data_IF_918403025516
#
_entry.id   IF_918403025516
#
_cell.length_a   1.000
_cell.length_b   1.000
_cell.length_c   1.000
_cell.angle_alpha   90.00
_cell.angle_beta   90.00
_cell.angle_gamma   90.00
#
_symmetry.space_group_name_H-M   'P 1'
#
loop_
_entity.id
_entity.type
_entity.pdbx_description
1 polymer ?
#
# COMPACT_ATOMS: atom_id res chain seq x y z
N UNK A 1 -19.52 -18.56 -1.66
CA UNK A 1 -20.18 -18.14 -0.37
C UNK A 1 -21.62 -17.85 -0.64
N UNK A 2 -21.89 -17.09 -1.91
CA UNK A 2 -23.44 -16.51 -1.51
C UNK A 2 -24.44 -18.03 -2.05
N UNK A 3 -24.31 -18.99 -2.69
CA UNK A 3 -25.29 -20.49 -2.52
C UNK A 3 -24.91 -20.97 -0.82
N UNK A 4 -24.29 -21.08 -0.03
CA UNK A 4 -24.40 -21.37 1.30
C UNK A 4 -24.88 -20.54 2.20
N UNK A 5 -24.78 -19.12 2.23
CA UNK A 5 -25.94 -18.18 2.89
C UNK A 5 -26.95 -18.82 2.41
N UNK A 6 -27.48 -18.53 1.05
CA UNK A 6 -29.02 -18.76 1.04
C UNK A 6 -29.08 -20.01 1.46
N UNK A 7 -28.33 -20.97 1.46
CA UNK A 7 -29.26 -22.11 2.22
C UNK A 7 -29.46 -22.21 3.50
N UNK A 8 -27.96 -21.46 4.42
CA UNK A 8 -28.35 -20.77 5.95
C UNK A 8 -29.70 -20.13 6.47
N UNK A 9 -30.00 -19.53 5.26
CA UNK A 9 -31.10 -18.83 5.44
C UNK A 9 -32.45 -19.67 4.74
N UNK A 10 -32.60 -20.29 4.45
CA UNK A 10 -33.74 -20.99 4.02
C UNK A 10 -34.18 -22.73 4.23
N UNK A 11 -32.68 -23.07 5.07
CA UNK A 11 -32.39 -24.49 5.17
C UNK A 11 -32.46 -24.66 6.64
N UNK A 12 -33.40 -24.42 8.08
CA UNK A 12 -33.36 -25.11 9.31
C UNK A 12 -32.43 -26.36 9.98
N UNK A 13 -32.56 -27.25 9.12
CA UNK A 13 -31.48 -28.17 9.35
C UNK A 13 -29.85 -27.91 8.80
N UNK A 14 -30.15 -27.37 7.92
CA UNK A 14 -28.49 -27.10 7.30
C UNK A 14 -28.34 -25.84 8.01
N UNK A 15 -28.96 -24.87 8.51
CA UNK A 15 -28.44 -24.07 9.72
C UNK A 15 -28.15 -24.36 11.15
N UNK A 16 -28.93 -25.75 11.70
CA UNK A 16 -28.61 -26.62 12.87
C UNK A 16 -27.44 -26.67 12.64
N UNK A 17 -27.16 -27.63 11.31
CA UNK A 17 -25.46 -28.36 11.45
C UNK A 17 -24.54 -27.39 11.00
N UNK A 18 -24.39 -26.06 10.86
CA UNK A 18 -23.78 -25.25 10.38
C UNK A 18 -22.99 -24.60 11.66
N UNK A 19 -24.19 -24.39 12.57
CA UNK A 19 -23.82 -24.05 14.45
C UNK A 19 -22.59 -25.38 14.51
N UNK A 20 -23.49 -26.56 14.72
CA UNK A 20 -22.45 -27.99 15.27
C UNK A 20 -21.02 -27.83 14.39
N UNK A 21 -20.97 -27.54 13.01
CA UNK A 21 -19.70 -27.13 12.40
C UNK A 21 -19.26 -26.64 13.12
N UNK A 22 -18.96 -25.18 13.64
CA UNK A 22 -18.75 -24.00 14.24
C UNK A 22 -17.91 -24.70 15.59
N UNK A 23 -18.74 -25.23 16.80
CA UNK A 23 -18.09 -26.15 18.06
C UNK A 23 -17.54 -26.83 17.77
N UNK A 24 -17.45 -27.88 16.83
CA UNK A 24 -16.95 -29.09 16.31
C UNK A 24 -15.16 -28.38 15.94
N UNK A 25 -15.28 -27.11 15.29
CA UNK A 25 -14.20 -26.66 14.71
C UNK A 25 -13.29 -26.20 16.19
N UNK A 26 -14.31 -25.26 16.78
CA UNK A 26 -13.62 -24.73 17.93
C UNK A 26 -13.16 -25.95 18.68
N UNK A 27 -13.48 -27.06 18.92
CA UNK A 27 -13.04 -28.08 19.48
C UNK A 27 -11.98 -28.86 19.12
N UNK A 28 -11.64 -28.42 17.69
CA UNK A 28 -10.17 -28.99 17.14
C UNK A 28 -10.46 -30.23 16.31
N UNK A 29 -12.33 -31.00 16.44
CA UNK A 29 -11.95 -31.90 15.49
C UNK A 29 -11.28 -32.49 14.23
N UNK A 30 -10.59 -33.52 14.15
CA UNK A 30 -9.66 -33.78 12.97
C UNK A 30 -10.32 -33.54 11.34
N UNK A 31 -11.57 -34.10 11.47
CA UNK A 31 -12.31 -33.64 10.32
C UNK A 31 -12.96 -32.22 9.79
N UNK A 32 -12.95 -31.75 10.79
CA UNK A 32 -13.81 -30.16 10.55
C UNK A 32 -12.74 -29.16 10.47
N UNK A 33 -11.27 -29.49 11.37
CA UNK A 33 -10.13 -28.90 10.95
C UNK A 33 -9.49 -28.95 9.56
N UNK A 34 -9.55 -30.59 9.01
CA UNK A 34 -9.19 -30.73 7.68
C UNK A 34 -9.99 -29.89 6.19
N UNK A 35 -11.52 -30.12 6.80
CA UNK A 35 -12.16 -28.89 5.90
C UNK A 35 -12.13 -27.35 6.22
N UNK A 36 -11.74 -26.97 7.58
CA UNK A 36 -11.19 -25.97 7.22
C UNK A 36 -10.33 -25.31 6.67
N UNK A 37 -9.10 -26.05 6.87
CA UNK A 37 -7.71 -26.26 6.22
C UNK A 37 -8.20 -26.14 4.30
N UNK A 38 -8.76 -26.93 3.87
CA UNK A 38 -9.42 -27.07 2.67
C UNK A 38 -9.79 -25.39 2.23
N UNK A 39 -10.52 -24.97 2.73
CA UNK A 39 -11.24 -24.24 2.27
C UNK A 39 -10.37 -22.52 2.43
N UNK A 40 -9.71 -22.73 3.38
CA UNK A 40 -8.21 -21.51 3.63
C UNK A 40 -7.46 -22.37 2.01
N UNK A 41 -6.73 -23.22 1.90
CA UNK A 41 -5.88 -23.11 1.14
C UNK A 41 -6.71 -22.98 -0.23
N UNK A 42 -7.77 -23.10 -0.35
CA UNK A 42 -8.09 -22.84 -1.62
C UNK A 42 -8.05 -20.57 -1.71
N UNK A 43 -8.85 -20.26 -0.29
CA UNK A 43 -8.57 -18.49 -0.76
C UNK A 43 -6.70 -18.16 -0.19
N UNK A 44 -6.36 -18.89 0.05
CA UNK A 44 -4.91 -18.60 0.09
C UNK A 44 -3.98 -18.53 -1.62
N UNK A 45 -4.81 -19.82 -2.08
CA UNK A 45 -4.30 -19.61 -3.90
C UNK A 45 -4.65 -18.19 -4.64
N UNK A 46 -6.09 -18.03 -4.21
CA UNK A 46 -6.77 -16.78 -5.29
C UNK A 46 -5.82 -15.57 -4.51
N UNK A 47 -5.94 -15.48 -3.37
CA UNK A 47 -4.76 -14.14 -2.72
C UNK A 47 -3.47 -13.97 -3.02
N UNK A 48 -2.44 -15.03 -3.24
CA UNK A 48 -1.53 -15.21 -3.67
C UNK A 48 -1.31 -15.08 -5.30
N UNK A 49 -2.53 -14.89 -5.76
CA UNK A 49 -2.30 -14.90 -7.50
C UNK A 49 -2.32 -12.96 -7.43
N UNK A 50 -3.29 -12.36 -6.35
CA UNK A 50 -3.57 -11.25 -6.19
C UNK A 50 -2.07 -10.09 -5.60
N UNK A 51 -1.24 -10.75 -4.76
CA UNK A 51 -0.33 -10.48 -4.34
C UNK A 51 1.28 -10.68 -4.91
N UNK A 52 1.37 -11.41 -5.86
CA UNK A 52 2.26 -11.47 -6.79
C UNK A 52 1.89 -10.60 -8.31
N UNK A 53 0.68 -10.16 -8.37
CA UNK A 53 0.97 -9.16 -9.32
C UNK A 53 0.77 -7.94 -8.79
N UNK A 54 0.72 -7.58 -7.60
CA UNK A 54 0.94 -6.07 -6.93
C UNK A 54 2.42 -6.53 -6.10
N UNK A 55 2.99 -7.15 -6.66
CA UNK A 55 4.54 -7.42 -5.67
C UNK A 55 4.27 -7.41 -4.44
N UNK A 56 3.57 -7.83 -3.12
CA UNK A 56 3.08 -7.74 -2.10
C UNK A 56 3.96 -8.81 -1.14
N UNK A 57 4.15 -8.84 -0.15
CA UNK A 57 4.59 -10.40 0.33
C UNK A 57 3.90 -10.37 2.08
N UNK A 58 3.40 -11.44 2.44
CA UNK A 58 2.80 -10.98 3.68
C UNK A 58 3.26 -12.66 4.08
N UNK A 59 3.44 -12.43 5.53
CA UNK A 59 3.51 -13.33 6.23
C UNK A 59 1.69 -13.56 6.97
N UNK A 60 1.08 -14.67 6.59
CA UNK A 60 -0.16 -14.79 7.13
C UNK A 60 -0.35 -15.27 8.44
N UNK A 61 -1.14 -14.24 9.30
CA UNK A 61 -1.28 -14.37 10.94
C UNK A 61 -2.41 -14.07 11.04
N UNK A 62 -3.53 -14.72 10.89
CA UNK A 62 -5.10 -14.77 10.86
C UNK A 62 -5.46 -15.00 12.66
N UNK A 63 -6.61 -14.62 12.81
CA UNK A 63 -6.99 -14.75 13.90
C UNK A 63 -7.01 -16.20 14.80
N UNK A 64 -7.14 -17.44 14.05
CA UNK A 64 -6.83 -18.74 14.34
C UNK A 64 -5.55 -19.03 15.10
N UNK A 65 -4.27 -18.00 14.85
CA UNK A 65 -3.23 -18.55 15.60
C UNK A 65 -3.33 -17.86 16.90
N UNK A 66 -4.31 -16.84 17.32
CA UNK A 66 -4.51 -16.07 18.53
C UNK A 66 -5.24 -17.20 19.12
N UNK A 67 -5.86 -18.44 19.08
CA UNK A 67 -7.25 -18.98 19.18
C UNK A 67 -6.81 -19.30 20.88
N UNK A 68 -5.66 -19.74 21.00
CA UNK A 68 -4.93 -20.08 22.80
C UNK A 68 -4.95 -19.24 23.40
N UNK A 69 -4.11 -17.93 22.53
CA UNK A 69 -3.95 -16.65 23.60
C UNK A 69 -4.96 -15.64 24.11
N UNK A 70 -6.28 -15.92 23.37
CA UNK A 70 -7.14 -15.01 23.65
C UNK A 70 -7.81 -15.82 25.21
N UNK A 71 -7.64 -17.22 25.35
CA UNK A 71 -8.02 -17.97 26.65
C UNK A 71 -7.24 -17.47 27.97
N UNK A 72 -5.91 -17.27 27.34
CA UNK A 72 -4.78 -16.82 28.65
C UNK A 72 -4.90 -15.53 28.77
N UNK A 73 -5.73 -14.52 27.84
CA UNK A 73 -6.19 -12.96 28.00
C UNK A 73 -6.75 -12.84 28.94
N UNK A 74 -8.33 -13.75 28.65
CA UNK A 74 -9.22 -13.74 29.79
C UNK A 74 -9.08 -14.24 31.02
N UNK A 75 -7.98 -15.28 30.96
CA UNK A 75 -7.88 -15.44 31.74
C UNK A 75 -7.29 -14.60 32.86
N UNK A 76 -6.02 -14.12 32.86
CA UNK A 76 -5.72 -13.03 32.79
C UNK A 76 -6.29 -11.65 33.32
N UNK A 77 -7.36 -11.15 32.33
CA UNK A 77 -8.01 -9.86 32.57
C UNK A 77 -8.88 -10.55 33.92
N UNK A 78 -9.65 -11.54 33.97
CA UNK A 78 -10.10 -11.86 35.27
C UNK A 78 -9.22 -12.07 36.34
N UNK A 79 -8.64 -12.68 36.61
CA UNK A 79 -7.49 -12.56 37.81
C UNK A 79 -7.32 -11.48 38.37
N UNK A 80 -7.01 -10.48 37.49
CA UNK A 80 -6.78 -8.99 37.85
C UNK A 80 -7.85 -8.06 38.20
N UNK A 81 -8.96 -8.38 37.81
CA UNK A 81 -10.05 -7.60 38.12
C UNK A 81 -10.38 -6.62 37.22
N UNK A 82 -10.24 -6.70 36.18
CA UNK A 82 -10.13 -5.94 34.73
C UNK A 82 -11.53 -5.69 33.88
N UNK A 83 -11.94 -7.02 33.89
CA UNK A 83 -13.47 -7.10 33.61
C UNK A 83 -14.75 -7.33 34.95
N UNK A 84 -15.91 -6.85 34.04
CA UNK A 84 -17.30 -6.65 34.82
C UNK A 84 -17.81 -7.37 33.85
N UNK A 85 -18.79 -7.57 34.47
CA UNK A 85 -20.48 -8.55 34.09
C UNK A 85 -21.41 -7.28 34.19
N UNK A 86 -22.10 -7.05 32.50
CA UNK A 86 -23.02 -6.96 32.26
C UNK A 86 -23.26 -7.45 30.79
N UNK A 87 -24.78 -7.38 31.70
CA UNK A 87 -25.72 -8.34 31.01
C UNK A 87 -25.51 -9.62 30.66
N UNK A 88 -24.75 -10.38 30.89
CA UNK A 88 -24.54 -11.67 31.00
C UNK A 88 -23.22 -11.52 30.29
N UNK A 89 -22.93 -10.81 29.63
CA UNK A 89 -21.05 -10.38 29.11
C UNK A 89 -20.12 -10.04 29.90
N UNK A 90 -18.78 -10.68 29.38
CA UNK A 90 -17.97 -9.76 30.26
C UNK A 90 -17.24 -8.60 29.61
N UNK A 91 -17.54 -7.46 30.06
CA UNK A 91 -16.63 -6.10 29.68
C UNK A 91 -15.96 -5.03 29.91
N UNK A 92 -15.05 -4.79 28.85
CA UNK A 92 -13.38 -4.24 29.92
C UNK A 92 -13.44 -2.20 29.54
N UNK A 93 -13.73 -1.72 30.56
CA UNK A 93 -13.67 -0.30 30.17
C UNK A 93 -11.89 0.16 29.70
N UNK A 94 -11.66 0.86 28.90
CA UNK A 94 -10.37 1.69 29.16
C UNK A 94 -10.34 2.36 29.95
N UNK A 95 -9.32 3.71 29.87
CA UNK A 95 -8.75 4.75 31.09
C UNK A 95 -9.82 5.64 30.61
N UNK A 96 -10.30 6.37 29.83
CA UNK A 96 -11.06 7.55 29.54
C UNK A 96 -12.45 6.68 30.26
N UNK A 97 -12.88 7.96 30.61
CA UNK A 97 -14.41 7.94 31.37
C UNK A 97 -15.12 7.91 29.74
N UNK A 98 -16.77 6.96 30.43
CA UNK A 98 -17.58 7.15 29.17
C UNK A 98 -17.66 6.41 27.46
N UNK A 99 -15.89 5.85 27.57
CA UNK A 99 -15.65 5.15 26.54
C UNK A 99 -16.58 3.65 25.92
N UNK A 100 -17.63 3.60 25.18
CA UNK A 100 -18.10 2.27 24.77
C UNK A 100 -17.21 1.01 25.61
N UNK A 101 -17.11 -0.02 26.38
CA UNK A 101 -16.42 -0.96 26.77
C UNK A 101 -16.30 -1.66 25.58
N UNK A 102 -14.82 -2.68 25.59
CA UNK A 102 -14.97 -3.86 24.85
C UNK A 102 -16.22 -4.73 25.50
N UNK A 103 -16.41 -5.87 24.51
CA UNK A 103 -16.91 -6.64 24.98
C UNK A 103 -16.28 -8.44 24.72
N UNK A 104 -15.18 -8.53 26.05
CA UNK A 104 -14.04 -9.60 25.57
C UNK A 104 -14.83 -11.05 25.65
N UNK A 105 -16.27 -11.12 26.34
CA UNK A 105 -16.84 -12.51 26.17
C UNK A 105 -17.88 -12.30 26.33
N UNK A 106 -19.09 -13.08 25.33
CA UNK A 106 -20.46 -12.66 25.08
C UNK A 106 -20.68 -13.52 25.75
N UNK A 107 -22.21 -13.73 26.32
CA UNK A 107 -23.19 -14.18 27.33
C UNK A 107 -23.30 -15.96 27.07
N UNK A 108 -22.53 -16.35 25.79
CA UNK A 108 -22.44 -17.68 24.99
C UNK A 108 -21.09 -17.89 25.15
N UNK A 109 -20.39 -17.42 26.07
CA UNK A 109 -19.01 -17.56 26.58
C UNK A 109 -17.63 -17.82 24.95
N UNK A 110 -18.29 -17.20 24.00
CA UNK A 110 -17.67 -17.06 22.90
C UNK A 110 -16.87 -16.03 22.89
N UNK A 111 -15.31 -15.72 22.52
CA UNK A 111 -14.66 -14.68 22.29
C UNK A 111 -14.90 -13.97 21.16
N UNK A 112 -14.63 -12.71 21.08
CA UNK A 112 -15.10 -11.41 20.23
C UNK A 112 -13.92 -10.95 19.30
N UNK A 113 -14.13 -9.93 18.27
CA UNK A 113 -12.89 -9.21 17.57
C UNK A 113 -12.13 -8.70 19.16
N UNK A 114 -12.80 -7.95 19.51
CA UNK A 114 -11.94 -7.31 21.00
C UNK A 114 -10.74 -8.32 21.63
N UNK A 115 -11.48 -9.59 22.14
CA UNK A 115 -10.60 -10.74 22.49
C UNK A 115 -9.52 -11.23 21.61
N UNK A 116 -9.61 -11.38 20.22
CA UNK A 116 -8.72 -11.58 19.35
C UNK A 116 -7.55 -10.09 18.88
N UNK A 117 -8.04 -8.87 19.29
CA UNK A 117 -7.05 -8.15 18.89
C UNK A 117 -6.11 -7.76 20.29
N UNK A 118 -7.10 -7.67 21.56
CA UNK A 118 -6.10 -8.22 22.84
C UNK A 118 -5.48 -8.81 22.80
N UNK A 119 -5.08 -10.22 22.10
CA UNK A 119 -4.27 -11.15 21.90
C UNK A 119 -2.96 -10.96 21.22
N UNK A 120 -3.77 -10.04 19.95
CA UNK A 120 -2.55 -9.92 19.21
C UNK A 120 -1.71 -8.83 19.14
N UNK A 121 -2.41 -8.12 20.06
CA UNK A 121 -1.37 -6.72 20.97
C UNK A 121 -0.14 -7.00 21.69
N UNK A 122 -0.75 -7.77 22.45
CA UNK A 122 -0.05 -8.52 23.64
C UNK A 122 0.96 -9.58 23.09
N UNK A 123 0.41 -10.51 22.01
CA UNK A 123 1.31 -11.25 21.65
C UNK A 123 2.84 -10.03 20.66
N UNK A 124 1.97 -9.34 19.78
CA UNK A 124 3.35 -8.60 18.89
C UNK A 124 4.27 -7.78 20.35
N UNK A 125 3.71 -7.27 21.31
CA UNK A 125 4.87 -6.52 22.29
C UNK A 125 5.36 -7.73 22.99
N UNK A 126 5.03 -8.48 23.55
CA UNK A 126 5.47 -9.82 24.63
C UNK A 126 6.54 -10.85 23.69
N UNK A 127 5.86 -11.04 22.41
CA UNK A 127 6.83 -12.38 21.98
C UNK A 127 7.30 -11.78 20.66
N UNK A 128 6.72 -11.03 19.76
CA UNK A 128 7.52 -10.03 18.88
C UNK A 128 8.49 -9.20 19.46
N UNK A 129 8.34 -8.34 20.12
CA UNK A 129 9.09 -7.57 21.14
C UNK A 129 9.29 -6.35 19.91
N UNK A 130 8.09 -6.00 19.86
CA UNK A 130 8.05 -4.86 18.31
C UNK A 130 8.05 -3.22 19.28
N UNK A 131 9.27 -2.50 18.77
CA UNK A 131 9.02 -1.34 18.94
C UNK A 131 8.25 0.10 18.08
N UNK A 132 7.51 -1.06 17.48
CA UNK A 132 6.43 0.25 16.66
C UNK A 132 5.75 -1.12 15.90
N UNK A 133 4.31 -0.36 16.60
CA UNK A 133 3.38 -1.38 15.15
C UNK A 133 2.54 -0.69 14.63
N UNK A 134 2.31 -0.63 13.47
CA UNK A 134 1.37 0.05 12.72
C UNK A 134 0.30 -1.01 12.18
N UNK A 135 -1.00 -0.25 12.16
CA UNK A 135 -2.37 -1.02 12.37
C UNK A 135 -3.23 -0.53 11.17
N UNK A 136 -3.19 -1.20 9.92
CA UNK A 136 -3.90 -0.19 8.90
C UNK A 136 -5.40 -0.79 8.06
N UNK A 137 -5.99 0.10 8.54
CA UNK A 137 -7.42 -0.16 8.66
C UNK A 137 -8.12 0.57 7.93
N UNK A 138 -9.41 0.16 7.88
CA UNK A 138 -10.29 1.69 7.04
C UNK A 138 -10.72 2.58 8.68
N UNK A 139 -10.68 3.55 8.58
CA UNK A 139 -11.12 5.08 9.39
C UNK A 139 -12.31 4.44 10.39
N UNK A 140 -13.47 3.63 10.13
CA UNK A 140 -14.70 3.24 10.71
C UNK A 140 -14.48 2.80 11.81
N UNK A 141 -12.85 1.58 11.78
CA UNK A 141 -12.06 1.18 13.08
C UNK A 141 -11.64 1.58 13.90
N UNK A 142 -11.63 3.21 14.01
CA UNK A 142 -10.80 4.26 14.63
C UNK A 142 -10.99 4.27 16.11
N UNK A 143 -12.28 4.51 16.11
CA UNK A 143 -12.92 4.43 17.50
C UNK A 143 -12.44 2.97 18.45
N UNK A 144 -12.32 1.63 17.82
CA UNK A 144 -12.40 0.41 18.17
C UNK A 144 -10.76 0.05 18.56
N UNK A 145 -9.67 0.79 17.34
CA UNK A 145 -8.13 1.11 17.71
C UNK A 145 -8.07 1.97 19.16
N UNK A 146 -8.88 2.97 19.42
CA UNK A 146 -8.24 3.56 20.16
C UNK A 146 -8.90 2.98 21.89
N UNK A 147 -10.25 2.50 22.16
CA UNK A 147 -10.43 1.55 23.17
C UNK A 147 -9.47 0.50 23.36
N UNK A 148 -8.60 -0.51 21.95
CA UNK A 148 -8.01 -1.20 22.21
C UNK A 148 -6.80 -0.77 23.17
N UNK A 149 -5.62 0.38 22.29
CA UNK A 149 -4.71 1.10 22.96
C UNK A 149 -5.09 1.07 24.53
N UNK A 150 -6.17 2.01 24.79
CA UNK A 150 -6.32 2.68 25.99
C UNK A 150 -6.92 1.02 27.04
N UNK A 151 -7.14 0.21 26.52
CA UNK A 151 -7.30 -0.96 27.43
C UNK A 151 -6.17 -1.84 27.69
N UNK A 152 -5.29 -1.75 26.36
CA UNK A 152 -4.49 -2.82 26.19
C UNK A 152 -3.30 -1.70 27.10
N UNK A 153 -3.64 -0.31 27.34
CA UNK A 153 -2.65 0.41 28.79
C UNK A 153 -3.26 0.18 29.90
N UNK A 154 -4.41 0.26 30.18
CA UNK A 154 -5.26 -0.37 31.47
C UNK A 154 -4.84 -1.59 32.19
N UNK A 155 -4.45 -3.05 31.58
CA UNK A 155 -4.22 -3.58 32.09
C UNK A 155 -2.52 -4.39 31.58
N UNK A 156 -1.72 -3.19 31.36
CA UNK A 156 -0.53 -3.62 31.52
C UNK A 156 0.42 -3.96 30.41
N UNK A 157 -0.57 -4.31 29.20
CA UNK A 157 0.15 -4.70 27.80
C UNK A 157 0.80 -4.29 26.88
N UNK A 158 0.71 -2.82 27.18
CA UNK A 158 0.88 -1.70 25.92
C UNK A 158 1.71 -0.87 26.87
N UNK A 159 2.33 -0.37 26.50
CA UNK A 159 3.17 1.01 27.36
C UNK A 159 3.80 1.86 26.31
N UNK A 160 2.79 2.83 26.26
CA UNK A 160 3.10 3.87 24.87
C UNK A 160 4.76 4.53 24.97
N UNK A 161 5.36 4.43 26.40
CA UNK A 161 6.52 5.09 26.75
C UNK A 161 7.61 4.56 26.39
N UNK A 162 7.40 2.65 25.74
CA UNK A 162 9.05 2.12 25.09
C UNK A 162 7.87 1.22 23.63
N UNK A 163 6.75 1.69 23.48
CA UNK A 163 6.11 1.25 22.11
C UNK A 163 5.84 2.19 21.22
N UNK A 164 5.96 2.61 20.20
CA UNK A 164 5.15 3.34 19.27
C UNK A 164 3.79 2.82 18.50
N UNK A 165 2.81 2.91 18.80
CA UNK A 165 1.43 2.67 18.15
C UNK A 165 0.81 3.38 17.33
N UNK A 166 0.37 3.40 16.05
CA UNK A 166 0.11 4.09 14.92
C UNK A 166 -1.50 3.13 14.28
N UNK A 167 -2.80 3.73 14.19
CA UNK A 167 -3.49 3.47 13.55
C UNK A 167 -3.28 4.59 12.23
N UNK A 168 -2.82 3.93 11.43
CA UNK A 168 -3.20 4.05 9.71
C UNK A 168 -4.28 3.93 9.37
N UNK A 169 -5.64 5.06 9.48
CA UNK A 169 -6.75 4.75 8.64
C UNK A 169 -6.27 5.25 7.41
N UNK A 170 -7.16 4.57 6.18
CA UNK A 170 -8.34 4.88 5.58
C UNK A 170 -9.34 5.41 5.04
N UNK A 171 -9.64 6.23 4.01
CA UNK A 171 -11.43 6.62 3.68
C UNK A 171 -11.84 5.97 2.73
N UNK A 172 -12.95 5.64 2.53
CA UNK A 172 -13.97 4.82 1.37
C UNK A 172 -13.62 5.05 0.21
N UNK A 173 -13.43 3.94 -0.41
CA UNK A 173 -13.39 3.84 -2.17
C UNK A 173 -15.05 4.22 -2.84
N UNK A 174 -14.56 5.15 -3.35
CA UNK A 174 -16.24 5.74 -4.25
C UNK A 174 -16.34 5.75 -5.47
N UNK A 175 -17.09 5.33 -6.32
CA UNK A 175 -17.46 5.63 -7.66
C UNK A 175 -17.12 6.96 -8.16
N UNK A 176 -17.21 7.18 -9.69
CA UNK A 176 -17.25 8.68 -10.16
C UNK A 176 -18.56 9.54 -9.87
N UNK A 177 -19.85 8.45 -9.32
CA UNK A 177 -21.18 8.82 -8.67
C UNK A 177 -20.73 9.23 -7.24
N UNK A 178 -19.55 9.40 -6.65
CA UNK A 178 -19.62 10.17 -5.46
C UNK A 178 -20.35 9.00 -4.66
N UNK A 179 -20.76 7.79 -4.65
CA UNK A 179 -21.23 6.58 -3.84
C UNK A 179 -20.13 4.91 -3.46
N UNK A 180 -20.58 4.50 -2.77
CA UNK A 180 -19.60 3.37 -2.49
C UNK A 180 -19.67 2.57 -3.63
N UNK A 181 -18.07 2.61 -3.83
CA UNK A 181 -17.53 1.82 -5.08
C UNK A 181 -18.39 0.44 -5.09
N UNK A 182 -19.25 0.35 -6.08
CA UNK A 182 -19.99 -1.15 -6.29
C UNK A 182 -20.34 -1.48 -7.80
N UNK A 183 -20.12 -2.50 -8.23
CA UNK A 183 -20.79 -2.97 -10.01
C UNK A 183 -22.15 -2.31 -10.23
N UNK A 184 -22.36 -2.18 -11.24
CA UNK A 184 -23.67 -2.09 -11.94
C UNK A 184 -24.39 -2.18 -11.70
N UNK A 185 -24.59 -4.03 -11.56
CA UNK A 185 -25.41 -4.83 -10.71
C UNK A 185 -25.82 -4.20 -8.89
N UNK A 186 -24.62 -3.28 -8.59
CA UNK A 186 -24.72 -2.99 -7.09
C UNK A 186 -23.71 -4.40 -5.94
N UNK A 187 -23.19 -5.06 -6.92
CA UNK A 187 -22.75 -5.88 -5.97
C UNK A 187 -21.28 -5.68 -5.48
N UNK A 188 -20.14 -6.00 -4.66
CA UNK A 188 -18.56 -5.68 -4.48
C UNK A 188 -18.30 -5.61 -5.69
N UNK A 189 -17.03 -4.79 -6.33
CA UNK A 189 -15.94 -5.18 -7.48
C UNK A 189 -15.36 -6.29 -6.42
N UNK A 190 -14.98 -7.51 -7.49
CA UNK A 190 -13.56 -8.03 -7.04
C UNK A 190 -12.42 -7.08 -7.51
N UNK A 191 -11.58 -7.50 -7.13
CA UNK A 191 -10.53 -6.84 -6.55
C UNK A 191 -9.34 -7.58 -8.34
N UNK A 192 -9.60 -8.71 -8.31
CA UNK A 192 -9.27 -9.58 -10.06
C UNK A 192 -9.51 -8.37 -11.01
N UNK A 193 -10.83 -8.86 -11.07
CA UNK A 193 -11.56 -8.06 -12.27
C UNK A 193 -11.14 -6.55 -12.28
N UNK A 194 -10.73 -5.43 -11.38
CA UNK A 194 -10.60 -4.77 -11.62
C UNK A 194 -8.89 -4.71 -12.07
N UNK A 195 -8.17 -5.88 -11.66
CA UNK A 195 -6.52 -5.69 -12.41
C UNK A 195 -6.62 -5.93 -13.81
N UNK A 196 -7.30 -7.13 -13.89
CA UNK A 196 -7.53 -7.38 -15.11
C UNK A 196 -8.24 -6.28 -16.35
N UNK A 197 -9.42 -5.35 -16.09
CA UNK A 197 -10.01 -4.11 -16.49
C UNK A 197 -8.67 -3.18 -16.44
N UNK A 198 -7.79 -2.83 -15.04
CA UNK A 198 -6.51 -2.03 -15.69
C UNK A 198 -5.29 -2.89 -16.70
N UNK A 199 -5.38 -3.58 -16.53
CA UNK A 199 -4.29 -4.39 -17.73
C UNK A 199 -4.60 -4.18 -19.13
N UNK A 200 -5.96 -4.58 -19.13
CA UNK A 200 -6.86 -4.02 -20.42
C UNK A 200 -6.78 -2.86 -21.13
N UNK A 201 -7.05 -1.26 -20.29
CA UNK A 201 -6.91 -0.28 -20.19
C UNK A 201 -5.84 0.29 -20.66
N UNK A 202 -4.81 0.20 -19.77
CA UNK A 202 -3.12 0.41 -19.93
C UNK A 202 -2.61 -0.72 -21.65
N UNK A 203 -3.15 -1.31 -21.71
CA UNK A 203 -3.03 -2.12 -23.26
C UNK A 203 -3.39 -1.45 -24.31
N UNK A 204 -4.74 -0.88 -24.02
CA UNK A 204 -4.76 0.22 -25.36
C UNK A 204 -4.03 1.48 -25.26
N UNK A 205 -4.50 2.49 -24.04
CA UNK A 205 -3.31 3.08 -24.07
C UNK A 205 -2.07 2.82 -24.55
N UNK A 206 -1.10 2.22 -24.45
CA UNK A 206 -0.10 2.04 -25.14
C UNK A 206 0.13 2.00 -26.35
N UNK A 207 -1.24 0.96 -26.84
CA UNK A 207 -1.64 0.78 -28.22
C UNK A 207 -1.99 1.98 -29.29
N UNK A 208 -2.67 2.89 -28.36
CA UNK A 208 -3.13 4.34 -29.03
C UNK A 208 -1.72 5.49 -29.37
N UNK A 209 -0.68 5.01 -28.41
CA UNK A 209 0.66 5.74 -28.89
C UNK A 209 1.71 4.61 -29.32
N UNK A 210 1.05 4.38 -30.31
CA UNK A 210 1.95 3.16 -31.12
C UNK A 210 3.12 2.61 -30.54
N UNK A 211 3.33 2.15 -29.09
CA UNK A 211 3.86 1.81 -28.59
C UNK A 211 4.77 -0.01 -28.61
N UNK A 212 3.26 -0.80 -29.09
CA UNK A 212 3.47 -1.85 -29.84
C UNK A 212 4.66 -2.43 -31.18
N UNK A 213 4.96 -0.89 -31.86
CA UNK A 213 5.18 -0.80 -32.92
C UNK A 213 7.06 -0.97 -32.49
N UNK A 214 7.78 -0.40 -31.45
CA UNK A 214 9.06 -0.26 -31.05
C UNK A 214 9.26 -0.88 -30.09
N UNK A 215 8.45 -1.36 -28.84
CA UNK A 215 8.96 -2.41 -27.85
C UNK A 215 8.62 -3.60 -28.79
N UNK A 216 10.01 -4.12 -28.24
CA UNK A 216 9.75 -6.28 -28.09
C UNK A 216 8.67 -6.70 -27.57
N UNK A 217 7.97 -7.68 -27.41
CA UNK A 217 6.94 -8.22 -27.19
C UNK A 217 7.14 -8.70 -25.30
N UNK A 218 7.74 -8.86 -24.90
CA UNK A 218 8.63 -8.73 -23.69
C UNK A 218 8.54 -7.38 -22.98
N UNK A 219 8.93 -6.01 -23.31
CA UNK A 219 8.95 -4.67 -23.04
C UNK A 219 8.01 -4.54 -22.94
N UNK A 220 6.82 -4.56 -24.21
CA UNK A 220 5.31 -4.16 -24.17
C UNK A 220 4.61 -4.47 -23.09
N UNK A 221 5.07 -5.79 -22.40
CA UNK A 221 3.78 -6.78 -21.58
C UNK A 221 4.66 -6.72 -20.39
N UNK A 222 5.72 -5.66 -19.99
CA UNK A 222 6.38 -5.33 -18.65
C UNK A 222 6.03 -3.93 -18.59
N UNK A 223 5.83 -3.31 -19.97
CA UNK A 223 5.21 -1.58 -19.61
C UNK A 223 3.66 -1.74 -19.52
N UNK A 224 3.09 -2.49 -20.25
CA UNK A 224 1.57 -3.17 -19.92
C UNK A 224 1.25 -2.86 -18.32
N UNK A 225 1.72 -3.96 -17.55
CA UNK A 225 2.22 -4.44 -16.10
C UNK A 225 1.75 -3.38 -15.25
N UNK A 226 3.51 -2.33 -15.76
CA UNK A 226 4.15 -1.68 -14.64
C UNK A 226 2.82 0.12 -14.81
N UNK A 227 2.33 0.32 -15.68
CA UNK A 227 1.28 1.02 -15.91
C UNK A 227 -0.41 0.78 -15.23
N UNK A 228 -0.50 -0.77 -15.89
CA UNK A 228 -1.90 -0.91 -15.02
C UNK A 228 -1.66 -1.04 -12.96
N UNK A 229 -0.56 -1.85 -12.65
CA UNK A 229 -0.36 -2.10 -11.73
C UNK A 229 0.01 -0.56 -10.62
N UNK A 230 1.15 0.08 -11.65
CA UNK A 230 1.24 1.51 -11.04
C UNK A 230 0.51 2.79 -11.12
N UNK A 231 -0.44 2.54 -11.58
CA UNK A 231 -2.43 3.75 -11.89
C UNK A 231 -2.95 3.20 -10.82
N UNK A 232 -2.88 1.85 -10.41
CA UNK A 232 -3.94 1.93 -9.33
C UNK A 232 -3.52 2.41 -8.15
N UNK A 233 -2.54 2.00 -7.58
CA UNK A 233 -1.33 2.28 -6.25
C UNK A 233 -1.56 3.56 -6.39
N UNK A 234 -0.80 4.45 -7.27
CA UNK A 234 -0.67 5.85 -7.56
C UNK A 234 -1.54 6.39 -7.29
N UNK A 235 -2.94 6.13 -7.89
CA UNK A 235 -3.91 6.80 -7.66
C UNK A 235 -4.95 6.76 -6.43
N UNK A 236 -4.40 5.73 -5.48
CA UNK A 236 -4.57 6.05 -3.99
C UNK A 236 -3.83 6.49 -3.19
N UNK A 237 -2.78 6.62 -3.72
CA UNK A 237 -1.43 6.94 -2.57
C UNK A 237 -1.08 8.17 -2.32
N UNK A 238 -1.49 9.20 -3.53
CA UNK A 238 -1.52 10.36 -4.22
C UNK A 238 -2.53 11.24 -3.39
N UNK A 239 -2.99 10.20 -2.51
CA UNK A 239 -4.14 11.43 -2.46
C UNK A 239 -4.24 11.38 -0.72
N UNK A 240 -4.80 12.19 0.40
CA UNK A 240 -4.56 12.18 1.58
C UNK A 240 -5.43 10.69 1.90
N UNK A 241 -4.57 9.65 2.59
CA UNK A 241 -5.33 8.55 2.70
C UNK A 241 -6.83 8.72 3.41
N UNK A 242 -6.83 9.22 4.55
CA UNK A 242 -8.03 9.73 5.58
C UNK A 242 -9.14 10.34 5.07
N UNK A 243 -9.14 10.67 3.62
CA UNK A 243 -10.16 11.22 2.60
C UNK A 243 -10.71 9.90 1.88
N UNK A 244 -12.03 10.39 1.62
CA UNK A 244 -12.55 9.44 0.33
C UNK A 244 -12.03 9.36 -0.86
N UNK A 245 -11.69 8.00 -1.03
CA UNK A 245 -11.14 8.06 -2.74
C UNK A 245 -11.74 7.90 -3.86
N UNK A 246 -11.68 8.60 -4.89
CA UNK A 246 -12.69 8.51 -6.11
C UNK A 246 -12.30 7.88 -7.14
N UNK A 247 -12.62 6.29 -7.31
CA UNK A 247 -11.54 5.74 -8.19
C UNK A 247 -12.16 5.92 -9.63
N UNK A 248 -11.21 6.08 -10.56
CA UNK A 248 -11.86 6.59 -11.82
C UNK A 248 -10.51 6.00 -12.99
N UNK A 249 -10.82 5.16 -13.96
CA UNK A 249 -9.74 4.71 -14.74
C UNK A 249 -9.32 5.67 -15.62
N UNK A 250 -10.11 6.35 -16.14
CA UNK A 250 -9.76 7.63 -17.28
C UNK A 250 -8.81 8.80 -16.54
N UNK A 251 -9.02 8.74 -15.23
CA UNK A 251 -8.20 10.35 -14.23
C UNK A 251 -6.70 9.51 -13.91
N UNK A 252 -7.11 7.76 -13.78
CA UNK A 252 -5.51 7.80 -13.12
C UNK A 252 -4.53 7.65 -14.86
N UNK A 253 -5.16 7.07 -15.28
CA UNK A 253 -4.26 6.84 -16.60
C UNK A 253 -3.88 7.53 -17.61
N UNK A 254 -4.48 9.04 -17.13
CA UNK A 254 -3.96 10.09 -17.53
C UNK A 254 -2.52 10.22 -18.14
N UNK A 255 -1.92 10.88 -19.26
CA UNK A 255 -0.63 11.17 -19.50
C UNK A 255 -0.04 12.55 -18.85
N UNK A 256 -1.08 13.23 -18.17
CA UNK A 256 -0.78 14.66 -17.66
C UNK A 256 -1.02 14.60 -16.29
N UNK A 257 -0.48 15.75 -15.44
CA UNK A 257 -0.46 15.98 -13.96
C UNK A 257 0.14 15.03 -13.06
N UNK A 258 -0.67 15.02 -11.93
CA UNK A 258 0.31 13.75 -10.89
C UNK A 258 -0.29 12.24 -10.92
N UNK A 259 -0.02 11.48 -12.27
CA UNK A 259 -0.11 10.42 -12.24
C UNK A 259 0.71 9.36 -12.60
N UNK A 260 1.07 8.25 -12.13
CA UNK A 260 1.71 7.12 -12.59
C UNK A 260 2.50 6.91 -13.87
N UNK A 261 1.26 6.92 -14.90
CA UNK A 261 1.97 7.50 -16.20
C UNK A 261 2.49 8.59 -16.22
N UNK A 262 2.67 9.34 -16.09
CA UNK A 262 3.46 10.53 -16.29
C UNK A 262 4.90 10.73 -15.12
N UNK A 263 4.47 9.87 -14.49
CA UNK A 263 6.36 9.27 -13.13
C UNK A 263 6.74 8.46 -14.69
N UNK A 264 6.25 7.52 -14.67
CA UNK A 264 6.89 6.44 -15.20
C UNK A 264 7.76 7.35 -16.84
N UNK A 265 6.92 7.67 -17.07
CA UNK A 265 7.42 8.31 -18.54
C UNK A 265 8.73 9.14 -18.17
N UNK A 266 8.24 10.20 -16.92
CA UNK A 266 9.45 10.97 -16.51
C UNK A 266 11.00 10.32 -16.60
N UNK A 267 10.51 9.66 -15.86
CA UNK A 267 11.98 8.66 -15.44
C UNK A 267 12.26 7.84 -16.77
N UNK A 268 11.65 7.03 -17.76
CA UNK A 268 12.14 7.03 -18.90
C UNK A 268 13.00 7.89 -20.03
N UNK A 269 12.49 8.91 -20.13
CA UNK A 269 13.09 10.21 -20.30
C UNK A 269 14.47 10.98 -19.93
N UNK A 270 14.14 10.77 -18.72
CA UNK A 270 15.30 11.05 -18.24
C UNK A 270 16.54 10.22 -18.31
N UNK A 271 16.14 9.02 -18.20
CA UNK A 271 17.09 7.63 -18.70
C UNK A 271 17.24 7.83 -19.80
N UNK A 272 16.95 8.10 -20.88
CA UNK A 272 17.05 8.10 -22.48
C UNK A 272 17.56 9.19 -22.70
N UNK A 273 18.26 10.46 -22.01
CA UNK A 273 19.35 11.45 -22.75
C UNK A 273 20.93 11.37 -22.66
N UNK A 274 21.04 10.23 -21.71
CA UNK A 274 22.68 10.02 -21.21
C UNK A 274 23.30 9.00 -22.34
N UNK A 275 21.67 7.84 -22.50
CA UNK A 275 21.90 6.73 -23.69
C UNK A 275 21.67 7.42 -25.01
N UNK A 276 21.01 8.85 -25.60
CA UNK A 276 21.41 9.35 -26.78
C UNK A 276 22.44 9.89 -26.94
N UNK A 277 23.68 10.02 -25.90
CA UNK A 277 24.88 10.65 -26.06
C UNK A 277 25.82 9.46 -25.72
N UNK A 278 25.34 7.76 -25.99
CA UNK A 278 26.16 7.09 -25.88
C UNK A 278 26.82 6.76 -25.35
N UNK A 279 26.33 7.22 -23.66
CA UNK A 279 26.75 7.28 -22.11
C UNK A 279 26.22 6.67 -21.23
N UNK A 280 27.35 4.67 -21.19
CA UNK A 280 26.61 3.94 -20.14
C UNK A 280 26.80 4.50 -18.53
N UNK A 281 25.74 3.95 -17.90
CA UNK A 281 25.51 4.03 -16.49
C UNK A 281 26.83 3.78 -16.00
N UNK A 282 27.56 3.16 -16.08
CA UNK A 282 29.03 2.99 -15.58
C UNK A 282 29.75 4.02 -16.39
N UNK A 283 29.77 4.93 -17.23
CA UNK A 283 30.80 5.73 -17.50
C UNK A 283 30.22 6.99 -16.55
N UNK A 284 28.91 7.18 -16.37
CA UNK A 284 28.63 8.27 -15.77
C UNK A 284 28.84 8.18 -14.38
N UNK A 285 29.07 7.06 -13.76
CA UNK A 285 29.37 6.50 -11.96
C UNK A 285 30.91 6.62 -12.16
N UNK A 286 31.82 6.81 -13.27
CA UNK A 286 32.97 7.28 -12.83
C UNK A 286 33.13 8.48 -13.17
N UNK A 287 32.48 9.18 -14.01
CA UNK A 287 32.21 10.48 -14.12
C UNK A 287 31.92 11.00 -12.59
N UNK A 288 31.37 10.92 -12.10
CA UNK A 288 30.79 11.01 -10.40
C UNK A 288 32.05 11.22 -9.03
N UNK A 289 32.52 10.42 -9.89
CA UNK A 289 33.96 10.31 -8.93
C UNK A 289 35.15 11.74 -8.77
N UNK A 290 34.81 12.16 -9.91
CA UNK A 290 36.18 13.15 -10.38
C UNK A 290 35.93 14.26 -11.06
N UNK A 291 34.28 14.65 -11.49
CA UNK A 291 34.05 15.83 -12.01
C UNK A 291 32.95 16.50 -11.17
N UNK A 292 32.87 18.17 -10.99
CA UNK A 292 32.04 19.09 -10.31
C UNK A 292 31.05 18.90 -10.89
N UNK A 293 29.88 19.62 -10.21
CA UNK A 293 28.90 19.86 -10.31
C UNK A 293 28.40 21.37 -10.04
N UNK A 294 29.05 22.43 -10.97
CA UNK A 294 29.20 23.86 -10.57
C UNK A 294 27.72 24.27 -10.14
N UNK A 295 26.62 24.15 -10.77
CA UNK A 295 24.93 24.12 -10.17
C UNK A 295 25.25 25.97 -10.42
N UNK A 296 25.29 26.57 -11.74
CA UNK A 296 25.36 28.52 -12.00
C UNK A 296 23.97 28.62 -12.41
N UNK A 297 23.16 27.91 -13.16
CA UNK A 297 22.13 28.03 -13.59
C UNK A 297 20.84 28.02 -12.25
N UNK A 298 19.65 29.03 -12.35
CA UNK A 298 18.42 29.00 -11.79
C UNK A 298 18.20 27.96 -11.58
N UNK A 299 17.69 27.29 -12.37
CA UNK A 299 16.99 25.94 -12.66
C UNK A 299 17.90 24.70 -12.43
N UNK A 300 19.20 24.91 -12.32
CA UNK A 300 19.78 23.97 -11.77
C UNK A 300 19.49 24.22 -10.27
N UNK A 301 19.53 24.84 -10.00
CA UNK A 301 19.60 25.20 -8.18
C UNK A 301 18.56 24.63 -8.14
N UNK A 302 17.28 25.23 -8.90
CA UNK A 302 15.58 24.37 -8.04
C UNK A 302 15.95 22.86 -8.32
N UNK A 303 16.24 22.65 -9.19
CA UNK A 303 16.56 21.04 -9.48
C UNK A 303 16.82 20.26 -8.26
N UNK A 304 18.77 20.55 -7.64
CA UNK A 304 19.37 20.42 -6.78
C UNK A 304 18.35 20.13 -5.55
N UNK A 305 17.92 21.94 -5.35
CA UNK A 305 16.89 21.63 -3.86
C UNK A 305 15.90 20.82 -3.72
N UNK A 306 14.95 20.36 -4.93
CA UNK A 306 14.59 19.29 -4.52
C UNK A 306 15.21 18.13 -4.43
N UNK A 307 15.78 18.13 -5.61
CA UNK A 307 16.45 16.73 -4.90
C UNK A 307 16.94 15.88 -3.44
N UNK A 308 17.93 17.56 -2.88
CA UNK A 308 18.24 17.01 -1.32
C UNK A 308 17.00 16.91 -0.33
N UNK A 309 16.28 17.62 -0.53
CA UNK A 309 14.67 17.43 0.24
C UNK A 309 14.34 15.96 0.12
N UNK A 310 14.82 15.06 -0.90
CA UNK A 310 14.45 13.50 -0.16
C UNK A 310 14.05 13.17 1.00
N UNK A 311 15.44 13.41 1.84
CA UNK A 311 15.63 13.25 3.34
C UNK A 311 14.22 13.75 4.01
N UNK A 312 14.17 14.93 4.38
CA UNK A 312 13.19 15.66 5.34
C UNK A 312 11.93 14.67 4.89
N UNK A 313 11.59 14.42 3.65
CA UNK A 313 10.24 13.96 3.14
C UNK A 313 10.17 13.15 3.73
N UNK A 314 11.31 11.94 3.60
CA UNK A 314 11.28 10.64 4.51
C UNK A 314 10.97 10.90 5.79
N UNK A 315 11.76 11.71 6.63
CA UNK A 315 11.58 11.65 7.69
C UNK A 315 9.78 11.74 8.20
N UNK A 316 9.38 13.41 7.37
CA UNK A 316 8.13 13.55 7.73
C UNK A 316 7.30 12.30 7.51
N UNK A 317 7.16 11.13 6.49
CA UNK A 317 6.40 10.76 6.11
C UNK A 317 6.34 9.05 7.22
N UNK A 318 7.91 9.32 7.97
CA UNK A 318 7.85 8.16 9.09
C UNK A 318 7.17 9.00 10.62
N UNK A 319 6.87 10.23 10.43
CA UNK A 319 6.04 10.38 11.69
C UNK A 319 4.69 10.56 11.53
N UNK A 320 4.57 10.91 9.99
CA UNK A 320 2.80 11.06 9.79
C UNK A 320 2.29 9.85 9.45
N UNK A 321 3.07 8.79 8.47
CA UNK A 321 2.54 7.77 7.67
C UNK A 321 1.90 8.18 6.72
N UNK A 322 1.87 9.86 5.74
CA UNK A 322 1.11 10.09 4.71
C UNK A 322 1.82 10.08 3.85
N UNK A 323 1.92 8.83 2.49
CA UNK A 323 2.41 8.59 1.71
C UNK A 323 2.48 9.59 0.43
N UNK A 324 1.13 10.54 0.91
CA UNK A 324 0.88 11.28 -0.70
C UNK A 324 1.67 12.40 -0.47
N UNK A 325 2.50 12.72 0.85
CA UNK A 325 3.72 14.22 0.30
C UNK A 325 4.71 13.19 -0.21
N UNK A 326 5.03 11.95 -0.25
CA UNK A 326 5.85 11.24 -1.43
C UNK A 326 5.77 11.49 -2.93
N UNK A 327 4.76 11.70 -3.27
CA UNK A 327 3.65 11.45 -4.64
C UNK A 327 3.99 13.01 -4.58
N UNK A 328 3.24 14.15 -3.95
CA UNK A 328 3.43 14.69 -4.05
C UNK A 328 5.19 15.73 -4.45
N UNK A 329 6.27 15.21 -3.99
CA UNK A 329 7.52 15.55 -3.78
C UNK A 329 8.23 15.16 -4.77
N UNK A 330 7.09 14.06 -5.48
CA UNK A 330 7.74 13.03 -7.04
C UNK A 330 7.57 13.34 -8.48
N UNK A 331 6.22 14.26 -8.38
CA UNK A 331 6.09 15.63 -8.83
C UNK A 331 6.65 16.52 -8.73
N UNK A 332 7.06 17.15 -8.26
CA UNK A 332 7.69 18.96 -8.09
C UNK A 332 9.09 18.12 -8.48
N UNK A 333 9.94 17.16 -8.22
CA UNK A 333 10.97 16.67 -8.73
C UNK A 333 11.02 17.04 -10.47
N UNK A 334 9.88 15.72 -11.01
CA UNK A 334 9.63 15.83 -11.98
C UNK A 334 9.28 17.15 -13.07
N UNK A 335 9.01 17.84 -12.33
CA UNK A 335 8.28 19.25 -12.45
C UNK A 335 9.80 20.13 -13.03
N UNK A 336 10.67 20.12 -11.71
CA UNK A 336 11.93 20.60 -11.36
C UNK A 336 12.72 20.13 -13.19
N UNK A 337 12.91 18.85 -12.98
CA UNK A 337 13.34 18.39 -14.04
C UNK A 337 12.91 18.88 -15.66
N UNK A 338 12.16 19.05 -15.91
CA UNK A 338 11.36 19.63 -17.21
C UNK A 338 11.65 20.76 -17.41
N UNK A 339 11.87 21.69 -15.81
CA UNK A 339 12.03 23.38 -16.48
C UNK A 339 13.71 23.04 -16.64
N UNK A 340 14.56 22.01 -15.91
CA UNK A 340 15.78 22.35 -16.03
C UNK A 340 16.31 22.10 -17.40
N UNK A 341 15.22 20.78 -17.64
CA UNK A 341 15.56 20.53 -19.21
C UNK A 341 15.53 21.07 -20.70
N UNK A 342 14.67 22.11 -20.38
CA UNK A 342 13.98 23.24 -21.31
C UNK A 342 14.92 23.96 -20.89
N UNK A 343 15.48 24.64 -20.00
CA UNK A 343 16.58 25.99 -19.78
C UNK A 343 17.94 25.39 -19.97
N UNK A 344 18.31 24.16 -19.42
CA UNK A 344 19.83 23.49 -19.38
C UNK A 344 20.45 22.69 -20.42
N UNK A 345 21.26 23.00 -21.79
CA UNK A 345 21.30 21.94 -22.69
C UNK A 345 22.09 20.54 -22.06
N UNK A 346 21.88 19.48 -22.15
CA UNK A 346 22.35 18.49 -21.67
C UNK A 346 23.43 17.85 -22.69
N UNK A 347 23.36 17.90 -23.63
CA UNK A 347 23.93 17.60 -24.94
C UNK A 347 23.11 18.61 -26.18
N UNK A 348 24.51 19.05 -26.43
CA UNK A 348 24.29 20.30 -27.44
C UNK A 348 24.79 19.79 -28.77
N UNK A 349 23.89 19.49 -29.86
CA UNK A 349 23.60 19.39 -31.40
C UNK A 349 24.03 20.14 -32.19
N UNK A 350 24.24 19.93 -33.45
CA UNK A 350 24.13 20.64 -34.68
C UNK A 350 23.01 20.46 -34.87
N UNK A 351 22.48 21.98 -35.35
CA UNK A 351 21.12 22.18 -35.80
C UNK A 351 20.67 21.50 -37.45
N UNK A 352 21.73 21.22 -37.73
CA UNK A 352 21.63 21.29 -39.55
C UNK A 352 22.16 19.55 -39.79
N UNK A 353 23.03 18.94 -38.63
CA UNK A 353 23.51 17.60 -39.42
C UNK A 353 22.91 16.61 -38.12
N UNK A 354 22.70 17.58 -36.99
CA UNK A 354 22.01 16.48 -35.92
C UNK A 354 23.74 16.06 -35.22
N UNK A 355 24.58 16.11 -35.37
CA UNK A 355 25.73 15.94 -34.56
C UNK A 355 25.87 16.31 -33.63
N UNK A 356 26.70 15.54 -32.42
CA UNK A 356 26.69 16.06 -31.07
C UNK A 356 28.14 17.14 -30.78
N UNK A 357 27.39 18.39 -30.90
CA UNK A 357 29.00 19.43 -30.61
C UNK A 357 29.80 19.28 -28.72
N UNK A 358 28.68 18.85 -28.28
CA UNK A 358 29.58 19.28 -26.99
C UNK A 358 28.20 18.42 -25.81
N UNK A 359 28.92 17.67 -24.88
CA UNK A 359 28.26 16.97 -23.93
C UNK A 359 28.63 17.64 -22.30
N UNK A 360 27.57 18.35 -21.62
CA UNK A 360 27.67 18.67 -20.44
C UNK A 360 27.51 17.54 -19.70
N UNK A 361 28.94 17.16 -18.73
CA UNK A 361 29.13 16.03 -18.50
C UNK A 361 28.43 16.39 -16.32
N UNK A 362 28.17 17.19 -16.31
CA UNK A 362 27.82 17.72 -14.59
C UNK A 362 26.10 17.55 -14.82
N UNK A 363 25.70 18.06 -16.30
CA UNK A 363 24.13 18.08 -16.25
C UNK A 363 23.78 16.62 -16.55
N UNK A 364 24.39 15.91 -17.63
CA UNK A 364 24.14 14.29 -17.31
C UNK A 364 24.10 13.31 -15.71
N UNK A 365 25.20 14.25 -14.66
CA UNK A 365 25.19 13.76 -13.69
C UNK A 365 23.77 14.00 -12.90
N UNK A 366 23.22 15.31 -13.23
CA UNK A 366 22.00 15.77 -12.52
C UNK A 366 21.11 14.83 -13.11
N UNK A 367 20.77 14.71 -14.00
CA UNK A 367 19.75 13.63 -14.73
C UNK A 367 20.16 12.38 -13.93
N UNK A 368 21.11 11.60 -14.06
CA UNK A 368 21.25 10.73 -12.94
C UNK A 368 21.18 10.57 -12.02
N UNK A 369 21.36 11.86 -11.40
CA UNK A 369 20.67 11.90 -9.69
C UNK A 369 19.32 12.02 -9.81
N UNK A 370 18.36 12.80 -10.33
CA UNK A 370 17.40 12.44 -10.52
C UNK A 370 16.51 11.04 -10.74
N UNK A 371 17.27 10.60 -11.57
CA UNK A 371 16.32 9.33 -11.90
C UNK A 371 16.57 8.53 -10.86
N UNK A 372 17.91 8.41 -10.15
CA UNK A 372 17.98 7.47 -8.73
C UNK A 372 17.18 7.70 -8.02
N UNK A 373 16.97 9.09 -7.76
CA UNK A 373 15.83 9.36 -6.87
C UNK A 373 14.30 9.26 -7.00
N UNK A 374 14.13 9.08 -8.13
CA UNK A 374 12.58 8.93 -8.79
C UNK A 374 12.64 7.43 -8.24
N UNK A 375 13.34 6.67 -8.95
CA UNK A 375 13.45 5.03 -8.87
C UNK A 375 13.12 4.97 -7.21
N UNK A 376 14.34 5.20 -6.65
CA UNK A 376 13.80 5.13 -5.27
C UNK A 376 12.16 5.68 -4.44
N UNK A 377 12.07 6.62 -4.62
CA UNK A 377 10.18 6.94 -4.85
C UNK A 377 9.60 5.63 -5.23
N UNK A 378 9.94 5.60 -6.23
CA UNK A 378 8.70 4.38 -7.21
C UNK A 378 9.19 3.03 -6.64
N UNK A 379 10.32 2.88 -5.95
CA UNK A 379 10.52 1.58 -4.89
C UNK A 379 9.79 1.94 -3.64
N UNK A 380 9.90 2.77 -2.98
CA UNK A 380 8.96 2.63 -1.69
C UNK A 380 7.34 2.82 -2.30
N UNK A 381 6.88 3.43 -3.30
CA UNK A 381 5.32 3.34 -3.45
C UNK A 381 4.81 2.31 -4.40
N UNK A 382 5.82 1.26 -4.08
CA UNK A 382 5.53 0.38 -4.71
C UNK A 382 5.43 -0.11 -6.64
N UNK A 383 6.07 1.26 -7.21
CA UNK A 383 6.04 1.36 -8.93
C UNK A 383 7.26 0.40 -9.30
N UNK A 384 7.04 0.20 -10.66
CA UNK A 384 8.14 -0.70 -11.06
C UNK A 384 8.44 0.46 -12.51
N UNK A 385 9.38 0.38 -12.51
CA UNK A 385 10.41 1.60 -13.33
C UNK A 385 10.27 0.74 -14.87
N UNK A 386 10.01 1.59 -16.08
CA UNK A 386 10.64 0.54 -17.00
C UNK A 386 11.61 0.93 -17.75
N UNK A 387 12.58 0.86 -18.28
CA UNK A 387 13.63 0.74 -19.30
C UNK A 387 13.45 1.54 -20.37
N UNK A 388 12.39 1.34 -20.66
CA UNK A 388 11.05 2.03 -22.49
C UNK A 388 10.00 1.63 -22.05
N UNK A 389 9.07 3.32 -22.18
CA UNK A 389 7.68 3.41 -22.25
C UNK A 389 7.38 3.93 -23.66
#
# INVERSE_FOLDING_TARGET
>A
FKEKKLRFDTDEEFKKRAYECVVNLQGKEKNHVQGWQLICDISRKEFQSIYDQLDIKITERGESFYQSRMETVVQYLREKGYLEMDDGRLIMFGLEEGNIPFTIVKSDGGFTYDTSDMAAIRQRIEEEKADWIIYVTDMGQSNHFKVLYSCAERCGFYDPSKVRIDHVGFGVVLGEDKKKFKTRSGDTIKLQELLDEGLKRSEETLKSKNRHNVLKPEEFEAAKKAVAYGCIKYADLCHNRVNDYIFSFDKMLDDKGNTAVYMLYAVTRIRSIAANANITSKQLIEAAKTERIPVDHEKEWKLVKSLLRFHDELIKITEDLCLHHLCEYLYDVASAFTEFYDACYCIEKDGKTGEVLKIHMDRLLLCEATALVMEKCFWILGLTPVSKM
#
